data_IF_028830372951
#
_entry.id   IF_028830372951
#
_cell.length_a   1.000
_cell.length_b   1.000
_cell.length_c   1.000
_cell.angle_alpha   90.00
_cell.angle_beta   90.00
_cell.angle_gamma   90.00
#
_symmetry.space_group_name_H-M   'P 1'
#
loop_
_entity.id
_entity.type
_entity.pdbx_description
1 polymer ?
#
# COMPACT_ATOMS: atom_id res chain seq x y z
N UNK A 1 -2.55 -19.44 33.64
CA UNK A 1 -3.52 -19.13 33.01
C UNK A 1 -4.96 -20.14 33.00
N UNK A 2 -6.04 -19.82 32.79
CA UNK A 2 -7.16 -20.04 33.38
C UNK A 2 -7.69 -20.54 32.17
N UNK A 3 -8.48 -22.03 31.25
CA UNK A 3 -8.59 -22.18 29.95
C UNK A 3 -10.18 -21.01 29.96
N UNK A 4 -10.08 -19.98 30.64
CA UNK A 4 -11.31 -18.61 30.11
C UNK A 4 -10.78 -17.87 29.85
N UNK A 5 -9.37 -17.81 29.93
CA UNK A 5 -8.35 -16.23 29.84
C UNK A 5 -7.63 -16.84 28.27
N UNK A 6 -7.50 -18.01 28.28
CA UNK A 6 -7.18 -18.93 26.82
C UNK A 6 -7.77 -18.51 25.97
N UNK A 7 -9.22 -18.56 26.12
CA UNK A 7 -10.70 -18.70 25.32
C UNK A 7 -10.40 -16.90 24.84
N UNK A 8 -10.64 -16.30 25.64
CA UNK A 8 -10.62 -14.75 25.94
C UNK A 8 -9.67 -14.50 24.69
N UNK A 9 -8.14 -14.40 25.44
CA UNK A 9 -7.29 -14.09 24.27
C UNK A 9 -7.60 -14.87 23.00
N UNK A 10 -7.72 -15.34 22.44
CA UNK A 10 -7.55 -16.36 21.25
C UNK A 10 -8.87 -15.46 20.65
N UNK A 11 -9.89 -15.17 20.96
CA UNK A 11 -10.91 -14.31 20.56
C UNK A 11 -10.42 -12.82 20.29
N UNK A 12 -9.36 -12.51 21.09
CA UNK A 12 -9.18 -10.75 20.83
C UNK A 12 -7.78 -10.91 19.86
N UNK A 13 -7.30 -11.73 19.91
CA UNK A 13 -6.32 -11.75 18.80
C UNK A 13 -6.54 -12.51 17.50
N UNK A 14 -7.80 -12.92 17.35
CA UNK A 14 -8.23 -12.97 16.27
C UNK A 14 -9.28 -11.77 15.52
N UNK A 15 -9.40 -10.80 16.52
CA UNK A 15 -10.12 -9.54 16.01
C UNK A 15 -8.99 -8.06 16.04
N UNK A 16 -7.86 -8.78 16.79
CA UNK A 16 -6.78 -7.56 16.63
C UNK A 16 -5.78 -8.34 15.32
N UNK A 17 -6.40 -9.38 14.24
CA UNK A 17 -5.63 -9.99 13.40
C UNK A 17 -5.76 -8.95 11.98
N UNK A 18 -5.13 -8.22 11.83
CA UNK A 18 -5.06 -6.91 10.69
C UNK A 18 -4.82 -7.88 9.26
N UNK A 19 -4.36 -9.25 9.36
CA UNK A 19 -4.64 -9.69 7.74
C UNK A 19 -3.07 -9.50 7.42
N UNK A 20 -2.74 -9.92 6.14
CA UNK A 20 -1.76 -9.78 5.11
C UNK A 20 -2.45 -9.06 3.66
N UNK A 21 -3.33 -7.54 3.52
CA UNK A 21 -3.82 -6.85 2.34
C UNK A 21 -2.70 -6.96 1.69
N UNK A 22 -3.02 -7.19 -0.13
CA UNK A 22 -4.52 -7.40 -0.51
C UNK A 22 -4.90 -9.09 -0.49
N UNK A 23 -3.83 -9.86 -0.25
CA UNK A 23 -4.32 -11.04 -0.48
C UNK A 23 -5.06 -11.90 0.78
N UNK A 24 -4.07 -11.47 2.14
CA UNK A 24 -4.99 -12.25 3.14
C UNK A 24 -6.47 -11.12 3.53
N UNK A 25 -7.71 -11.95 3.44
CA UNK A 25 -8.62 -10.90 4.01
C UNK A 25 -8.63 -11.20 5.20
N UNK A 26 -8.78 -10.04 6.00
CA UNK A 26 -8.56 -10.20 7.83
C UNK A 26 -10.02 -10.46 8.17
N UNK A 27 -10.97 -10.11 7.70
CA UNK A 27 -12.54 -10.18 7.69
C UNK A 27 -12.45 -11.46 7.46
N UNK A 28 -12.32 -12.74 6.75
CA UNK A 28 -12.42 -13.39 6.29
C UNK A 28 -11.36 -14.36 7.35
N UNK A 29 -10.27 -14.28 7.81
CA UNK A 29 -9.46 -14.96 8.49
C UNK A 29 -10.34 -14.52 10.22
N UNK A 30 -10.86 -13.25 10.46
CA UNK A 30 -11.87 -13.44 11.39
C UNK A 30 -12.79 -13.92 11.33
N UNK A 31 -13.57 -14.47 10.45
CA UNK A 31 -14.75 -15.60 10.37
C UNK A 31 -14.07 -16.82 10.93
N UNK A 32 -12.81 -17.16 9.94
CA UNK A 32 -12.34 -18.37 10.13
C UNK A 32 -12.19 -18.89 11.94
N UNK A 33 -11.21 -17.81 12.10
CA UNK A 33 -10.93 -18.33 13.89
C UNK A 33 -11.99 -18.39 14.47
N UNK A 34 -13.02 -17.25 14.64
CA UNK A 34 -14.21 -17.37 15.27
C UNK A 34 -14.69 -18.35 14.91
N UNK A 35 -15.26 -18.69 14.06
CA UNK A 35 -15.76 -20.29 13.75
C UNK A 35 -15.16 -21.64 14.20
N UNK A 36 -13.50 -21.70 14.01
CA UNK A 36 -12.73 -22.61 14.82
C UNK A 36 -12.68 -22.36 15.79
N UNK A 37 -13.09 -21.22 17.08
CA UNK A 37 -13.47 -21.17 18.61
C UNK A 37 -14.77 -21.74 19.18
N UNK A 38 -15.42 -21.29 18.03
CA UNK A 38 -17.19 -21.55 18.53
C UNK A 38 -17.36 -23.02 18.72
N UNK A 39 -16.65 -23.52 17.40
CA UNK A 39 -16.98 -25.48 17.07
C UNK A 39 -15.57 -25.78 18.15
N UNK A 40 -14.50 -25.29 18.84
CA UNK A 40 -13.93 -26.24 19.75
C UNK A 40 -15.13 -25.62 21.22
N UNK A 41 -15.35 -25.04 21.49
CA UNK A 41 -16.45 -24.41 22.78
C UNK A 41 -17.65 -26.08 22.61
N UNK A 42 -18.20 -25.92 21.61
CA UNK A 42 -19.08 -27.04 21.22
C UNK A 42 -18.82 -28.59 21.36
N UNK A 43 -17.45 -28.72 20.59
CA UNK A 43 -16.77 -30.22 20.86
C UNK A 43 -16.61 -30.33 22.44
N UNK A 44 -15.95 -29.16 23.16
CA UNK A 44 -15.59 -29.08 25.02
C UNK A 44 -16.93 -29.60 25.45
N UNK A 45 -18.00 -29.05 24.97
CA UNK A 45 -19.32 -29.22 25.87
C UNK A 45 -19.52 -31.05 25.71
N UNK A 46 -19.88 -30.74 24.42
CA UNK A 46 -20.14 -32.40 24.31
C UNK A 46 -19.17 -33.36 24.76
N UNK A 47 -18.36 -33.23 25.82
CA UNK A 47 -17.04 -34.29 26.45
C UNK A 47 -17.68 -33.76 27.89
N UNK A 48 -17.69 -32.53 28.24
CA UNK A 48 -18.05 -32.20 29.69
C UNK A 48 -18.87 -31.00 29.66
N UNK A 49 -19.57 -30.49 30.95
CA UNK A 49 -20.02 -29.65 31.29
C UNK A 49 -19.30 -28.02 31.29
N UNK A 50 -19.32 -27.16 30.53
CA UNK A 50 -19.10 -25.62 30.03
C UNK A 50 -18.92 -25.09 31.16
N UNK A 51 -17.73 -24.04 32.04
CA UNK A 51 -18.24 -23.40 33.28
C UNK A 51 -18.90 -21.97 32.21
N UNK A 52 -19.88 -21.62 33.43
CA UNK A 52 -20.93 -20.60 32.53
C UNK A 52 -20.20 -19.44 32.06
N UNK A 53 -18.88 -18.85 31.97
CA UNK A 53 -18.46 -17.87 31.15
C UNK A 53 -18.23 -18.31 29.50
N UNK A 54 -18.09 -19.48 29.61
CA UNK A 54 -17.57 -20.41 28.40
C UNK A 54 -19.38 -20.42 27.56
N UNK A 55 -19.84 -20.88 28.45
CA UNK A 55 -21.26 -20.81 27.66
C UNK A 55 -21.45 -19.45 27.02
N UNK A 56 -21.42 -18.27 27.73
CA UNK A 56 -21.77 -17.35 27.36
C UNK A 56 -20.98 -16.72 26.58
N UNK A 57 -19.50 -17.33 26.30
CA UNK A 57 -18.63 -16.94 24.95
C UNK A 57 -19.00 -17.36 23.72
N UNK A 58 -19.10 -18.49 23.91
CA UNK A 58 -20.04 -19.72 22.88
C UNK A 58 -21.05 -19.06 22.49
N UNK A 59 -21.88 -18.15 23.23
CA UNK A 59 -23.16 -18.04 22.45
C UNK A 59 -23.35 -16.63 21.88
N UNK A 60 -22.69 -15.64 22.27
CA UNK A 60 -22.07 -14.16 21.65
C UNK A 60 -21.05 -14.71 20.38
N UNK A 61 -20.20 -15.66 20.31
CA UNK A 61 -19.42 -16.19 19.07
C UNK A 61 -20.54 -16.59 18.00
N UNK A 62 -21.42 -17.36 18.52
CA UNK A 62 -22.76 -17.94 17.53
C UNK A 62 -23.70 -17.11 17.14
N UNK A 63 -24.05 -16.10 17.76
CA UNK A 63 -24.85 -14.57 17.72
C UNK A 63 -24.23 -13.61 16.79
N UNK A 64 -22.67 -13.13 16.78
CA UNK A 64 -22.24 -12.62 15.99
C UNK A 64 -22.01 -13.52 14.33
N UNK A 65 -21.46 -14.36 14.37
CA UNK A 65 -21.07 -15.34 13.24
C UNK A 65 -22.59 -15.53 12.48
N UNK A 66 -23.80 -15.62 13.11
CA UNK A 66 -25.11 -15.94 12.52
C UNK A 66 -25.56 -14.36 11.83
N UNK A 67 -25.37 -13.32 12.81
CA UNK A 67 -25.80 -12.00 12.48
C UNK A 67 -25.31 -11.29 11.31
N UNK A 68 -23.70 -11.92 11.01
CA UNK A 68 -22.91 -11.20 9.97
C UNK A 68 -22.43 -12.15 8.66
N UNK A 69 -23.13 -13.64 8.42
CA UNK A 69 -23.16 -14.70 7.66
C UNK A 69 -22.90 -14.00 6.17
N UNK A 70 -24.32 -13.06 6.29
CA UNK A 70 -24.01 -12.97 4.69
C UNK A 70 -23.42 -11.94 4.10
N UNK A 71 -22.45 -11.28 5.15
CA UNK A 71 -21.41 -10.07 4.62
C UNK A 71 -20.38 -10.52 4.01
N UNK A 72 -20.48 -12.03 4.26
CA UNK A 72 -18.87 -12.66 4.19
C UNK A 72 -18.99 -13.95 2.72
N UNK A 73 -20.07 -14.04 2.04
CA UNK A 73 -20.27 -14.74 1.07
C UNK A 73 -20.14 -13.88 -0.38
N UNK A 74 -20.24 -12.35 -0.17
CA UNK A 74 -19.31 -11.55 -1.07
C UNK A 74 -17.84 -11.34 -1.41
N UNK A 75 -17.46 -11.38 0.18
CA UNK A 75 -15.94 -11.39 0.12
C UNK A 75 -15.48 -12.70 -0.26
N UNK A 76 -15.86 -13.66 0.16
CA UNK A 76 -15.27 -14.66 -0.74
C UNK A 76 -15.38 -15.05 -1.99
N UNK A 77 -15.92 -15.08 -2.47
CA UNK A 77 -16.46 -15.21 -4.10
C UNK A 77 -15.63 -13.95 -4.74
N UNK A 78 -15.05 -12.42 -4.06
CA UNK A 78 -14.18 -11.57 -4.84
C UNK A 78 -12.95 -12.13 -4.46
N UNK A 79 -12.48 -12.70 -3.28
CA UNK A 79 -10.58 -13.10 -3.38
C UNK A 79 -10.91 -14.34 -3.81
N UNK A 80 -11.89 -14.77 -4.35
CA UNK A 80 -11.18 -16.39 -5.30
C UNK A 80 -10.70 -15.28 -6.81
N UNK A 81 -11.49 -14.42 -7.10
CA UNK A 81 -10.95 -13.71 -8.07
C UNK A 81 -9.43 -12.47 -7.61
N UNK A 82 -8.97 -12.40 -6.51
CA UNK A 82 -7.71 -11.81 -6.02
C UNK A 82 -6.71 -12.90 -6.25
N UNK A 83 -7.23 -13.98 -5.72
CA UNK A 83 -6.19 -14.77 -5.49
C UNK A 83 -5.58 -15.47 -6.68
N UNK A 84 -6.64 -15.63 -7.85
CA UNK A 84 -6.60 -15.51 -9.45
C UNK A 84 -5.45 -14.83 -9.80
N UNK A 85 -5.66 -13.29 -9.45
CA UNK A 85 -5.11 -12.56 -10.10
C UNK A 85 -3.16 -12.25 -9.61
N UNK A 86 -3.35 -12.85 -8.26
CA UNK A 86 -2.11 -12.74 -7.91
C UNK A 86 -1.54 -14.00 -8.52
N UNK A 87 -1.99 -15.21 -8.63
CA UNK A 87 -1.17 -16.54 -9.26
C UNK A 87 -0.92 -15.94 -10.44
N UNK A 88 -1.79 -15.23 -11.72
CA UNK A 88 -1.32 -14.89 -12.95
C UNK A 88 0.19 -14.12 -12.78
N UNK A 89 0.05 -13.11 -11.70
CA UNK A 89 1.07 -12.41 -11.81
C UNK A 89 2.22 -12.42 -11.44
N UNK A 90 1.96 -13.71 -10.05
CA UNK A 90 3.35 -14.58 -9.38
C UNK A 90 3.68 -15.22 -10.53
N UNK A 91 2.99 -15.59 -12.21
CA UNK A 91 3.71 -16.35 -13.23
C UNK A 91 4.66 -17.38 -12.54
N UNK A 92 4.70 -18.48 -11.66
CA UNK A 92 5.47 -19.43 -11.40
C UNK A 92 5.47 -20.49 -12.62
N UNK A 93 4.82 -20.24 -13.37
CA UNK A 93 4.86 -21.00 -14.69
C UNK A 93 5.77 -20.72 -15.54
N UNK A 94 6.30 -19.20 -15.63
CA UNK A 94 6.84 -19.07 -16.05
C UNK A 94 6.35 -18.29 -18.17
N UNK A 95 5.31 -18.12 -18.07
CA UNK A 95 4.97 -17.53 -19.26
C UNK A 95 5.73 -16.19 -19.70
N UNK A 96 5.66 -16.20 -20.97
CA UNK A 96 5.81 -14.81 -21.32
C UNK A 96 5.26 -13.25 -21.45
N UNK A 97 5.73 -12.88 -21.31
CA UNK A 97 4.18 -10.94 -21.27
C UNK A 97 3.05 -11.28 -21.86
N UNK A 98 3.41 -12.28 -22.92
CA UNK A 98 2.12 -12.23 -23.77
C UNK A 98 1.08 -13.02 -23.26
N UNK A 99 1.77 -14.07 -23.07
CA UNK A 99 0.86 -15.08 -21.83
C UNK A 99 0.48 -14.79 -20.84
N UNK A 100 1.47 -13.97 -19.66
CA UNK A 100 0.62 -13.30 -18.85
C UNK A 100 -0.33 -12.14 -18.37
N UNK A 101 -0.01 -11.54 -20.45
CA UNK A 101 -1.21 -10.46 -20.53
C UNK A 101 -2.78 -12.00 -20.96
N UNK A 102 -2.84 -12.08 -21.38
CA UNK A 102 -3.42 -13.22 -22.10
C UNK A 102 -4.45 -13.73 -21.01
N UNK A 103 -4.07 -14.19 -20.24
CA UNK A 103 -3.94 -14.91 -18.98
C UNK A 103 -4.89 -13.85 -17.61
N UNK A 104 -4.30 -12.84 -17.72
CA UNK A 104 -5.35 -11.85 -16.75
C UNK A 104 -6.19 -10.58 -18.01
N UNK A 105 -6.07 -10.79 -19.12
CA UNK A 105 -7.40 -10.33 -20.01
C UNK A 105 -8.52 -11.48 -19.82
N UNK A 106 -8.45 -12.56 -19.80
CA UNK A 106 -8.86 -13.76 -19.47
C UNK A 106 -9.87 -13.51 -17.93
N UNK A 107 -9.10 -13.72 -16.94
CA UNK A 107 -9.66 -12.74 -15.55
C UNK A 107 -10.57 -11.72 -15.59
N UNK A 108 -10.03 -10.57 -15.91
CA UNK A 108 -10.68 -9.44 -16.43
C UNK A 108 -12.47 -10.01 -16.89
N UNK A 109 -12.01 -10.39 -17.82
CA UNK A 109 -13.96 -11.05 -18.78
C UNK A 109 -14.03 -11.74 -17.93
N UNK A 110 -13.54 -12.75 -16.85
CA UNK A 110 -14.64 -13.55 -16.46
C UNK A 110 -14.76 -12.82 -14.87
N UNK A 111 -14.21 -11.98 -14.38
CA UNK A 111 -15.03 -11.14 -13.64
C UNK A 111 -16.14 -9.99 -13.97
N UNK A 112 -16.06 -9.69 -15.31
CA UNK A 112 -16.78 -8.60 -15.78
C UNK A 112 -18.03 -9.36 -16.06
N UNK A 113 -18.22 -10.44 -16.86
CA UNK A 113 -19.31 -11.46 -16.86
C UNK A 113 -19.91 -11.92 -15.35
N UNK A 114 -18.81 -12.00 -14.18
CA UNK A 114 -19.39 -13.10 -12.99
C UNK A 114 -19.49 -11.87 -12.11
N UNK A 115 -19.49 -10.73 -12.01
CA UNK A 115 -19.72 -9.88 -10.87
C UNK A 115 -20.77 -10.01 -10.02
N UNK A 116 -22.11 -10.12 -10.43
CA UNK A 116 -23.06 -10.40 -10.03
C UNK A 116 -22.97 -11.04 -8.66
N UNK A 117 -22.19 -11.98 -9.19
CA UNK A 117 -21.90 -13.30 -8.12
C UNK A 117 -21.46 -13.17 -6.54
N UNK A 118 -20.70 -11.75 -6.87
CA UNK A 118 -19.91 -10.96 -5.55
C UNK A 118 -20.43 -9.93 -5.04
N UNK A 119 -22.40 -10.03 -5.52
CA UNK A 119 -23.63 -9.48 -4.60
C UNK A 119 -23.04 -7.82 -4.32
N UNK A 120 -23.25 -7.23 -3.03
CA UNK A 120 -22.71 -6.22 -2.80
C UNK A 120 -21.37 -5.70 -3.06
N UNK A 121 -20.57 -6.12 -3.38
CA UNK A 121 -19.29 -5.88 -3.82
C UNK A 121 -18.97 -6.10 -5.71
N UNK A 122 -20.49 -6.04 -6.20
CA UNK A 122 -20.31 -5.65 -7.98
C UNK A 122 -19.71 -4.46 -8.43
N UNK A 123 -19.59 -3.21 -7.51
CA UNK A 123 -19.28 -1.94 -7.87
C UNK A 123 -17.92 -1.82 -7.37
N UNK A 124 -17.47 -2.33 -6.78
CA UNK A 124 -16.36 -3.05 -6.61
C UNK A 124 -14.97 -3.53 -7.09
N UNK A 125 -15.98 -4.66 -7.82
CA UNK A 125 -15.06 -5.34 -9.27
C UNK A 125 -15.21 -4.44 -10.14
N UNK A 126 -16.29 -3.80 -10.65
CA UNK A 126 -15.90 -2.63 -11.61
C UNK A 126 -14.96 -1.63 -11.33
N UNK A 127 -14.57 -0.89 -10.04
CA UNK A 127 -13.48 -0.60 -9.87
C UNK A 127 -12.36 -1.22 -9.81
N UNK A 128 -11.79 -1.90 -9.66
CA UNK A 128 -10.78 -2.87 -9.87
C UNK A 128 -10.29 -3.23 -11.32
N UNK A 129 -11.82 -3.86 -12.20
CA UNK A 129 -11.69 -3.77 -13.29
C UNK A 129 -10.99 -2.50 -14.46
N UNK A 130 -11.74 -1.51 -13.76
CA UNK A 130 -11.35 -0.19 -14.52
C UNK A 130 -9.99 0.82 -13.66
N UNK A 131 -9.64 0.56 -12.91
CA UNK A 131 -8.12 0.30 -12.02
C UNK A 131 -7.29 0.06 -12.83
N UNK A 132 -7.30 -1.59 -13.49
CA UNK A 132 -6.61 -2.19 -14.31
C UNK A 132 -6.57 -1.43 -15.57
N UNK A 133 -7.38 -1.45 -15.99
CA UNK A 133 -7.17 -1.33 -17.10
C UNK A 133 -6.14 0.51 -17.75
N UNK A 134 -6.58 1.48 -16.25
CA UNK A 134 -5.35 2.85 -16.11
C UNK A 134 -4.15 2.58 -16.37
N UNK A 135 -3.95 0.96 -15.50
CA UNK A 135 -2.58 0.94 -15.34
C UNK A 135 -1.98 -0.24 -16.52
N UNK A 136 -3.01 -0.26 -17.13
CA UNK A 136 -2.30 -1.70 -18.17
C UNK A 136 -1.37 -1.67 -19.21
N UNK A 137 -1.05 -0.48 -19.66
CA UNK A 137 0.31 -0.37 -20.68
C UNK A 137 1.59 -0.54 -19.57
N UNK A 138 1.45 -0.14 -18.22
CA UNK A 138 2.65 -0.45 -17.39
C UNK A 138 2.73 -1.51 -16.74
N UNK A 139 1.43 -2.57 -16.45
CA UNK A 139 1.94 -3.47 -15.71
C UNK A 139 2.73 -4.65 -15.92
N UNK A 140 2.93 -5.08 -17.18
CA UNK A 140 3.95 -6.12 -17.98
C UNK A 140 5.20 -6.14 -18.38
N UNK A 141 5.48 -4.62 -17.86
CA UNK A 141 6.90 -4.54 -18.32
C UNK A 141 8.17 -5.69 -17.69
N UNK A 142 7.85 -6.04 -16.25
CA UNK A 142 8.69 -6.85 -15.32
C UNK A 142 8.99 -8.42 -16.33
N UNK A 143 7.71 -8.62 -17.17
CA UNK A 143 8.09 -9.90 -17.94
C UNK A 143 8.43 -9.50 -19.34
N UNK A 144 8.85 -8.15 -19.98
CA UNK A 144 9.38 -7.98 -21.25
C UNK A 144 11.07 -7.52 -21.07
N UNK A 145 11.21 -6.53 -20.12
CA UNK A 145 12.17 -6.53 -19.73
C UNK A 145 13.45 -7.28 -18.86
N UNK A 146 14.35 -7.78 -19.07
CA UNK A 146 15.53 -8.64 -18.26
C UNK A 146 15.78 -7.69 -17.06
N UNK A 147 15.84 -8.01 -15.65
CA UNK A 147 16.31 -7.54 -14.66
C UNK A 147 15.03 -6.00 -14.32
N UNK A 148 14.22 -6.30 -15.47
CA UNK A 148 12.83 -4.93 -14.29
C UNK A 148 12.54 -5.32 -13.43
N UNK A 149 12.75 -5.12 -12.04
CA UNK A 149 11.56 -5.48 -10.93
C UNK A 149 10.32 -5.64 -11.08
N UNK A 150 9.84 -6.80 -10.57
CA UNK A 150 8.60 -6.66 -10.49
C UNK A 150 7.41 -5.72 -9.74
N UNK A 151 8.15 -5.55 -8.52
CA UNK A 151 7.52 -4.37 -7.90
C UNK A 151 8.39 -2.99 -7.86
N UNK A 152 7.46 -1.74 -7.00
CA UNK A 152 8.44 -0.71 -6.87
C UNK A 152 8.80 -1.16 -5.27
N UNK A 153 8.96 -2.03 -4.50
CA UNK A 153 9.22 -2.29 -3.24
C UNK A 153 10.64 -1.75 -2.84
N UNK A 154 11.51 -1.73 -3.71
CA UNK A 154 13.33 -0.78 -3.54
C UNK A 154 13.18 0.10 -3.38
N UNK A 155 12.12 1.11 -4.27
CA UNK A 155 11.86 2.57 -4.83
C UNK A 155 10.79 3.03 -3.29
N UNK A 156 10.08 2.51 -3.04
CA UNK A 156 9.24 2.78 -1.46
C UNK A 156 10.03 2.81 -0.33
N UNK A 157 11.23 1.63 -0.05
CA UNK A 157 12.37 1.93 0.78
C UNK A 157 12.74 2.60 1.08
N UNK A 158 13.85 2.99 -0.22
CA UNK A 158 14.79 4.62 -0.42
C UNK A 158 14.12 5.87 -0.32
N UNK A 159 12.65 6.15 -0.91
CA UNK A 159 11.67 6.88 -0.37
C UNK A 159 11.35 7.26 1.44
N UNK A 160 11.55 6.19 1.97
CA UNK A 160 11.22 5.63 3.25
C UNK A 160 12.22 6.20 4.47
N UNK A 161 13.43 6.00 3.85
CA UNK A 161 14.72 5.98 4.70
C UNK A 161 15.10 7.65 4.47
N UNK A 162 14.92 8.12 3.08
CA UNK A 162 14.73 9.41 3.16
C UNK A 162 13.76 10.30 4.15
N UNK A 163 12.33 9.79 4.26
CA UNK A 163 11.52 10.31 4.91
C UNK A 163 11.93 10.47 6.33
N UNK A 164 12.60 9.20 6.65
CA UNK A 164 12.87 9.00 8.21
C UNK A 164 14.23 10.12 8.64
N UNK A 165 14.89 10.08 7.63
CA UNK A 165 16.26 10.98 7.72
C UNK A 165 15.83 12.24 7.95
N UNK A 166 14.93 13.03 7.10
CA UNK A 166 13.79 14.35 7.01
C UNK A 166 13.72 14.34 8.11
N UNK A 167 12.84 13.74 8.85
CA UNK A 167 12.72 13.25 10.35
C UNK A 167 13.45 13.82 11.15
N UNK A 168 14.16 13.20 11.19
CA UNK A 168 14.97 13.21 12.68
C UNK A 168 16.21 14.45 12.34
N UNK A 169 16.35 14.69 11.17
CA UNK A 169 17.09 16.34 10.96
C UNK A 169 16.21 17.87 11.24
N UNK A 170 15.06 17.30 11.39
CA UNK A 170 13.71 18.49 11.03
C UNK A 170 12.81 18.80 11.92
N UNK A 171 12.26 17.09 13.07
CA UNK A 171 11.68 16.89 13.75
C UNK A 171 9.65 17.02 12.79
N UNK A 172 9.87 17.40 11.70
CA UNK A 172 8.59 17.00 10.84
C UNK A 172 8.45 15.59 10.61
N UNK A 173 6.84 15.26 10.62
CA UNK A 173 6.19 13.75 10.05
C UNK A 173 6.20 13.84 8.82
N UNK A 174 5.94 14.94 8.16
CA UNK A 174 5.36 15.50 6.68
C UNK A 174 6.45 16.08 5.94
N UNK A 175 6.68 15.50 4.41
CA UNK A 175 7.62 15.93 3.65
C UNK A 175 7.63 17.40 3.86
N UNK A 176 8.95 17.74 4.34
CA UNK A 176 9.02 19.20 3.81
C UNK A 176 9.03 19.85 2.24
N UNK A 177 8.57 21.11 2.33
CA UNK A 177 8.69 21.56 0.80
C UNK A 177 10.15 21.13 0.52
N UNK A 178 11.47 21.36 0.99
CA UNK A 178 12.47 21.50 0.14
C UNK A 178 12.33 19.63 -0.50
N UNK A 179 11.96 18.88 -0.34
CA UNK A 179 11.68 17.56 -1.01
C UNK A 179 11.62 18.00 -2.52
N UNK A 180 9.92 19.12 -2.48
CA UNK A 180 9.86 19.43 -4.22
C UNK A 180 10.75 19.47 -4.90
N UNK A 181 11.34 20.87 -3.98
CA UNK A 181 12.70 21.67 -4.43
C UNK A 181 13.73 21.17 -5.15
N UNK A 182 14.80 20.00 -3.77
CA UNK A 182 15.59 19.35 -3.78
C UNK A 182 15.54 17.94 -4.16
N UNK A 183 14.63 17.47 -4.40
CA UNK A 183 14.07 15.55 -4.12
C UNK A 183 14.74 15.06 -5.08
N UNK A 184 15.23 15.48 -6.44
CA UNK A 184 16.28 14.60 -7.45
C UNK A 184 17.68 14.46 -6.79
N UNK A 185 18.29 15.52 -5.93
CA UNK A 185 19.64 15.48 -5.78
C UNK A 185 19.38 14.74 -4.06
N UNK A 186 18.55 14.85 -2.78
CA UNK A 186 18.26 14.32 -1.70
C UNK A 186 18.19 13.02 -1.80
N UNK A 187 17.21 12.45 -2.78
CA UNK A 187 16.77 10.81 -3.00
C UNK A 187 18.64 10.12 -3.09
N UNK A 188 19.35 10.75 -3.96
CA UNK A 188 20.05 10.51 -4.81
C UNK A 188 21.39 10.67 -3.87
N UNK A 189 21.51 11.21 -2.51
CA UNK A 189 22.48 11.88 -1.87
C UNK A 189 22.35 10.83 -0.71
N UNK A 190 21.09 10.44 -0.41
CA UNK A 190 20.04 9.45 0.86
C UNK A 190 21.20 8.36 0.55
N UNK A 191 20.36 7.85 -0.69
CA UNK A 191 21.11 6.41 -1.16
C UNK A 191 22.28 6.47 -1.07
N UNK A 192 23.14 6.95 -2.12
CA UNK A 192 24.60 7.42 -1.56
C UNK A 192 25.14 7.27 -0.24
N UNK A 193 24.55 7.79 -0.11
CA UNK A 193 25.41 8.08 1.85
C UNK A 193 25.03 6.99 2.41
N UNK A 194 24.74 5.80 1.69
CA UNK A 194 24.00 4.80 2.68
C UNK A 194 25.34 3.46 2.09
N UNK A 195 25.05 3.53 1.02
CA UNK A 195 26.48 2.68 0.25
C UNK A 195 27.81 3.29 0.47
N UNK A 196 27.91 3.88 1.25
CA UNK A 196 29.18 4.74 1.16
C UNK A 196 29.44 5.82 1.95
N UNK A 197 30.09 5.90 3.37
CA UNK A 197 30.86 7.23 3.24
C UNK A 197 31.38 7.78 2.47
N UNK A 198 31.27 9.70 2.37
CA UNK A 198 32.06 9.90 1.26
C UNK A 198 32.68 10.87 2.36
N UNK A 199 34.25 11.13 1.99
CA UNK A 199 35.05 11.46 2.31
C UNK A 199 35.31 13.29 1.44
N UNK A 200 35.70 14.42 2.11
CA UNK A 200 36.00 15.59 1.77
C UNK A 200 37.08 15.65 0.04
N UNK A 201 37.69 14.27 0.16
CA UNK A 201 38.66 14.14 -0.65
C UNK A 201 37.60 13.36 -1.69
N UNK A 202 36.43 12.61 -1.67
CA UNK A 202 35.63 12.12 -2.86
C UNK A 202 34.93 13.08 -3.56
N UNK A 203 34.44 14.54 -2.46
CA UNK A 203 33.51 15.58 -3.30
C UNK A 203 34.22 16.34 -4.06
N UNK A 204 36.03 16.57 -3.46
CA UNK A 204 36.58 17.36 -4.19
C UNK A 204 37.28 17.10 -5.89
N UNK A 205 36.99 16.23 -6.32
CA UNK A 205 36.64 15.15 -7.29
C UNK A 205 35.47 15.64 -8.23
N UNK A 206 34.60 16.62 -7.61
CA UNK A 206 33.38 16.62 -8.68
C UNK A 206 34.05 18.03 -9.76
N UNK A 207 33.31 17.76 -11.04
CA UNK A 207 33.58 18.81 -11.95
C UNK A 207 32.78 19.58 -11.39
N UNK A 208 33.29 20.94 -11.34
CA UNK A 208 32.68 22.36 -10.63
C UNK A 208 31.47 22.77 -11.84
N UNK A 209 31.40 22.63 -12.69
CA UNK A 209 30.50 23.18 -14.10
C UNK A 209 29.27 22.34 -14.32
N UNK A 210 29.42 21.38 -13.94
CA UNK A 210 28.14 19.74 -13.85
C UNK A 210 27.45 20.45 -12.48
N UNK A 211 28.30 20.59 -11.53
CA UNK A 211 27.78 20.94 -10.14
C UNK A 211 27.20 22.47 -10.51
N UNK A 212 27.31 23.40 -11.20
CA UNK A 212 27.02 24.82 -11.17
C UNK A 212 26.04 24.54 -12.20
N UNK A 213 25.86 24.22 -13.21
CA UNK A 213 24.11 23.75 -14.00
C UNK A 213 23.43 22.60 -13.10
N UNK A 214 23.76 21.58 -12.21
CA UNK A 214 22.74 21.02 -11.28
C UNK A 214 22.60 22.02 -10.46
N UNK A 215 22.47 23.16 -9.76
CA UNK A 215 22.52 24.39 -8.82
C UNK A 215 21.51 25.22 -9.65
N UNK A 216 21.97 25.16 -10.91
CA UNK A 216 20.96 26.28 -11.53
C UNK A 216 19.73 25.85 -12.36
N UNK A 217 19.55 24.16 -11.95
CA UNK A 217 18.12 23.74 -12.51
C UNK A 217 17.42 23.78 -11.03
N UNK A 218 18.02 23.55 -9.99
CA UNK A 218 17.24 23.41 -8.77
C UNK A 218 16.91 25.05 -8.34
N UNK A 219 17.67 25.46 -8.76
CA UNK A 219 17.31 27.32 -9.29
C UNK A 219 15.96 27.62 -8.98
N UNK A 220 15.56 27.47 -10.37
CA UNK A 220 14.68 27.57 -11.16
C UNK A 220 13.37 26.78 -10.39
N UNK A 221 13.33 25.61 -9.94
CA UNK A 221 12.44 24.93 -8.99
C UNK A 221 12.29 26.00 -7.50
N UNK A 222 13.34 26.32 -6.89
CA UNK A 222 12.90 26.95 -5.38
C UNK A 222 12.97 28.68 -6.37
N UNK A 223 13.01 29.19 -7.21
CA UNK A 223 12.21 30.40 -7.85
C UNK A 223 11.12 30.84 -7.72
N UNK A 224 10.37 29.78 -8.23
CA UNK A 224 8.98 29.63 -8.38
C UNK A 224 8.37 29.54 -7.33
N UNK A 225 8.71 28.54 -6.12
CA UNK A 225 8.56 28.80 -4.70
C UNK A 225 8.49 29.79 -4.04
N UNK A 226 9.80 30.75 -4.36
CA UNK A 226 9.57 32.35 -3.34
C UNK A 226 8.79 33.05 -4.30
N UNK A 227 8.28 32.88 -5.75
CA UNK A 227 7.32 34.07 -6.25
C UNK A 227 5.84 33.47 -5.53
N UNK A 228 5.60 32.16 -5.33
CA UNK A 228 4.07 31.63 -5.03
C UNK A 228 4.16 32.77 -3.38
N UNK A 229 5.18 32.21 -2.68
CA UNK A 229 5.46 32.69 -0.96
C UNK A 229 5.46 34.35 -1.45
N UNK A 230 5.97 34.80 -1.66
CA UNK A 230 6.05 36.57 -2.27
C UNK A 230 4.27 36.83 -2.15
N UNK A 231 3.23 36.14 -3.70
CA UNK A 231 2.17 36.97 -3.85
C UNK A 231 1.43 36.42 -2.43
N UNK A 232 1.76 35.22 -1.91
CA UNK A 232 0.87 34.67 -1.13
C UNK A 232 0.81 35.58 0.66
N UNK A 233 2.09 36.43 0.80
CA UNK A 233 2.59 37.25 1.88
C UNK A 233 1.98 38.95 1.49
N UNK A 234 1.77 39.20 -0.02
CA UNK A 234 1.20 40.49 -0.19
C UNK A 234 0.73 40.49 -1.75
N UNK A 235 -0.77 39.87 -1.93
CA UNK A 235 -0.60 39.83 -3.40
C UNK A 235 -0.89 41.13 -4.24
N UNK A 236 -1.08 42.60 -3.40
CA UNK A 236 -1.38 43.60 -4.13
C UNK A 236 -0.24 44.16 -4.43
N UNK A 237 1.11 43.89 -3.69
CA UNK A 237 2.25 44.49 -4.29
C UNK A 237 3.03 44.14 -5.05
N UNK A 238 2.58 42.65 -4.93
CA UNK A 238 3.09 41.53 -5.84
C UNK A 238 3.00 41.91 -7.19
N UNK A 239 1.41 42.17 -7.24
CA UNK A 239 0.90 42.41 -8.77
C UNK A 239 1.35 43.55 -9.29
N UNK A 240 1.09 44.97 -8.35
CA UNK A 240 1.87 46.32 -8.59
C UNK A 240 2.89 46.05 -9.40
N UNK A 241 4.26 45.39 -8.59
CA UNK A 241 5.57 44.84 -9.31
C UNK A 241 5.19 44.29 -10.66
N UNK A 242 4.57 43.38 -11.14
CA UNK A 242 4.50 42.71 -11.86
C UNK A 242 4.04 43.86 -13.18
N UNK A 243 3.20 44.28 -13.21
CA UNK A 243 2.57 45.55 -13.73
C UNK A 243 3.54 46.32 -14.14
N UNK A 244 4.20 46.93 -13.57
CA UNK A 244 5.53 48.30 -13.43
C UNK A 244 6.91 46.99 -14.35
N UNK A 245 6.46 46.19 -14.67
CA UNK A 245 7.51 45.49 -15.27
C UNK A 245 7.46 45.25 -16.83
N UNK A 246 5.98 45.49 -16.96
CA UNK A 246 5.47 45.37 -18.22
C UNK A 246 5.25 46.67 -18.73
N UNK A 247 4.97 48.05 -17.84
CA UNK A 247 5.27 49.10 -18.37
C UNK A 247 6.34 49.58 -18.37
#
# INVERSE_FOLDING_TARGET
>A
MTIIEDYCSAVRSSITNDGHPPLEASGLKLQENLTLIEQSLERMEKRSALPPPLVNLKHLLAKGLSATASLFSPVRVAYQWVDKASNILNNKIGLDAAGVKQSYQQLLTEMSQQKQKAGTLNTAIDNFIKTTHSYWSGLFHCYEIEDFPRTNNDLEHAFGMLRYHQRRCTGRKVAPSSLVIRGSVKLACAIATKLRSFTASDLAQVDIHTWLELRSQLQKHHKARIEQYRFRRDPKAYLANLESRLL
#
